data_IF_249767083040
#
_entry.id   IF_249767083040
#
_cell.length_a   1.000
_cell.length_b   1.000
_cell.length_c   1.000
_cell.angle_alpha   90.00
_cell.angle_beta   90.00
_cell.angle_gamma   90.00
#
_symmetry.space_group_name_H-M   'P 1'
#
loop_
_entity.id
_entity.type
_entity.pdbx_description
1 polymer ?
#
# COMPACT_ATOMS: atom_id res chain seq x y z
N UNK A 1 -11.22 -27.89 -67.95
CA UNK A 1 -9.31 -27.17 -68.93
C UNK A 1 -9.03 -27.12 -67.63
N UNK A 2 -7.69 -27.94 -66.57
CA UNK A 2 -6.73 -28.44 -67.36
C UNK A 2 -5.51 -27.05 -67.29
N UNK A 3 -4.55 -27.84 -66.28
CA UNK A 3 -2.93 -27.01 -66.75
C UNK A 3 -3.34 -25.79 -65.39
N UNK A 4 -2.04 -26.08 -64.33
CA UNK A 4 -0.80 -26.77 -64.09
C UNK A 4 0.04 -26.01 -64.59
N UNK A 5 1.16 -25.43 -63.80
CA UNK A 5 2.81 -25.91 -63.96
C UNK A 5 3.19 -25.17 -62.39
N UNK A 6 3.95 -25.59 -61.78
CA UNK A 6 5.46 -25.46 -60.95
C UNK A 6 6.51 -24.26 -61.13
N UNK A 7 7.00 -23.67 -60.18
CA UNK A 7 8.47 -23.04 -60.59
C UNK A 7 9.56 -23.58 -59.21
N UNK A 8 10.41 -24.36 -59.13
CA UNK A 8 10.97 -24.97 -58.56
C UNK A 8 12.11 -23.35 -58.30
N UNK A 9 13.15 -23.77 -57.12
CA UNK A 9 13.78 -23.09 -57.16
C UNK A 9 15.20 -24.08 -56.60
N UNK A 10 16.50 -23.81 -57.38
CA UNK A 10 17.86 -24.39 -57.57
C UNK A 10 18.35 -24.71 -56.61
N UNK A 11 18.77 -25.46 -55.84
CA UNK A 11 20.51 -25.84 -54.87
C UNK A 11 21.17 -25.25 -56.15
N UNK A 12 22.32 -24.51 -55.42
CA UNK A 12 23.99 -24.42 -56.14
C UNK A 12 24.74 -24.49 -55.08
N UNK A 13 25.91 -25.75 -55.02
CA UNK A 13 27.12 -25.69 -53.42
C UNK A 13 28.19 -24.08 -54.30
N UNK A 14 28.98 -23.80 -53.43
CA UNK A 14 29.86 -23.10 -53.12
C UNK A 14 30.74 -23.35 -52.02
N UNK A 15 31.78 -23.51 -52.44
CA UNK A 15 33.06 -24.43 -51.84
C UNK A 15 33.59 -23.80 -50.63
N UNK A 16 34.52 -24.44 -49.73
CA UNK A 16 34.88 -23.66 -48.82
C UNK A 16 36.09 -23.27 -48.70
N UNK A 17 36.42 -22.00 -47.56
CA UNK A 17 37.81 -21.73 -47.64
C UNK A 17 38.09 -21.20 -46.64
N UNK A 18 39.50 -22.25 -45.52
CA UNK A 18 39.79 -21.83 -44.50
C UNK A 18 39.91 -20.32 -44.43
N UNK A 19 39.78 -19.94 -43.78
CA UNK A 19 40.52 -18.57 -42.63
C UNK A 19 40.72 -18.66 -41.58
N UNK A 20 41.89 -18.66 -40.97
CA UNK A 20 42.35 -18.97 -39.25
C UNK A 20 42.57 -17.30 -38.98
N UNK A 21 41.05 -17.34 -38.55
CA UNK A 21 41.33 -15.56 -37.33
C UNK A 21 41.71 -16.25 -35.89
N UNK A 22 42.47 -15.29 -35.37
CA UNK A 22 43.53 -15.89 -34.40
C UNK A 22 42.02 -14.86 -33.25
N UNK A 23 41.69 -15.50 -32.46
CA UNK A 23 41.13 -15.02 -30.94
C UNK A 23 42.03 -14.16 -30.76
N UNK A 24 41.87 -12.68 -30.55
CA UNK A 24 42.77 -11.83 -29.58
C UNK A 24 41.64 -12.07 -27.76
N UNK A 25 42.84 -12.37 -27.02
CA UNK A 25 42.69 -12.82 -25.78
C UNK A 25 41.94 -11.30 -24.65
N UNK A 26 40.89 -11.81 -23.44
CA UNK A 26 40.82 -11.42 -22.74
C UNK A 26 40.14 -10.24 -22.63
N UNK A 27 38.55 -9.84 -22.72
CA UNK A 27 38.71 -9.04 -22.41
C UNK A 27 38.05 -8.88 -20.70
N UNK A 28 39.37 -8.27 -20.28
CA UNK A 28 38.66 -7.54 -18.85
C UNK A 28 37.65 -6.93 -18.69
N UNK A 29 36.69 -7.69 -17.83
CA UNK A 29 35.33 -7.13 -17.03
C UNK A 29 35.78 -5.70 -16.69
N UNK A 30 35.57 -5.00 -17.28
CA UNK A 30 35.44 -3.44 -16.76
C UNK A 30 34.31 -3.39 -15.86
N UNK A 31 34.75 -3.07 -14.45
CA UNK A 31 33.74 -2.53 -13.37
C UNK A 31 33.37 -1.89 -13.92
N UNK A 32 31.40 -1.89 -14.25
CA UNK A 32 30.32 -0.97 -14.44
C UNK A 32 30.41 -0.95 -12.95
N UNK A 33 31.01 0.37 -12.09
CA UNK A 33 30.50 0.95 -11.02
C UNK A 33 29.09 1.05 -10.80
N UNK A 34 28.17 -0.03 -10.16
CA UNK A 34 26.96 -0.07 -9.73
C UNK A 34 26.48 1.43 -9.50
N UNK A 35 25.11 1.84 -9.85
CA UNK A 35 25.12 3.07 -9.30
C UNK A 35 25.25 2.63 -7.58
N UNK A 36 25.33 4.12 -7.09
CA UNK A 36 25.46 3.72 -5.71
C UNK A 36 24.08 3.38 -4.90
N UNK A 37 23.81 2.52 -3.84
CA UNK A 37 22.61 2.18 -3.59
C UNK A 37 21.54 3.37 -3.00
N UNK A 38 20.57 4.10 -3.89
CA UNK A 38 20.00 5.05 -3.35
C UNK A 38 19.60 4.65 -2.00
N UNK A 39 19.47 5.62 -0.96
CA UNK A 39 19.18 5.69 0.21
C UNK A 39 17.92 5.02 0.31
N UNK A 40 17.12 4.59 -0.51
CA UNK A 40 15.94 3.81 0.09
C UNK A 40 15.81 2.54 0.00
N UNK A 41 16.98 1.39 0.12
CA UNK A 41 17.09 -0.06 -0.07
C UNK A 41 17.52 -0.34 1.49
N UNK A 42 17.58 0.44 2.56
CA UNK A 42 18.19 0.05 3.93
C UNK A 42 17.14 0.58 5.15
N UNK A 43 16.05 1.24 4.68
CA UNK A 43 15.26 1.81 5.86
C UNK A 43 14.17 0.95 5.98
N UNK A 44 14.20 -0.46 6.98
CA UNK A 44 13.47 -1.22 7.26
C UNK A 44 12.24 0.00 8.27
N UNK A 45 11.25 0.45 7.67
CA UNK A 45 9.98 1.45 8.15
C UNK A 45 9.92 0.88 9.59
N UNK A 46 10.17 1.85 10.37
CA UNK A 46 10.22 1.53 11.86
C UNK A 46 9.12 0.87 12.64
N UNK A 47 8.01 1.14 11.43
CA UNK A 47 6.44 0.88 11.53
C UNK A 47 6.24 -0.42 10.98
N UNK A 48 6.85 -1.27 10.38
CA UNK A 48 6.60 -2.57 9.85
C UNK A 48 6.06 -3.82 10.78
N UNK A 49 5.65 -4.47 10.38
CA UNK A 49 4.93 -6.05 11.49
C UNK A 49 6.30 -6.65 11.67
N UNK A 50 6.16 -7.39 12.26
CA UNK A 50 7.00 -8.39 13.24
C UNK A 50 7.05 -9.48 11.44
N UNK A 51 8.04 -10.23 12.15
CA UNK A 51 8.06 -11.29 10.86
C UNK A 51 7.10 -12.47 11.04
N UNK A 52 7.16 -12.68 12.84
CA UNK A 52 6.45 -14.12 13.09
C UNK A 52 4.55 -13.80 12.32
N UNK A 53 4.32 -12.68 11.95
CA UNK A 53 3.15 -11.95 11.47
C UNK A 53 2.67 -12.45 9.89
N UNK A 54 1.66 -13.83 9.83
CA UNK A 54 1.56 -14.29 8.55
C UNK A 54 0.67 -13.13 7.72
N UNK A 55 1.64 -12.69 7.32
CA UNK A 55 0.87 -11.16 6.50
C UNK A 55 0.06 -12.29 4.73
N UNK A 56 0.39 -12.94 4.14
CA UNK A 56 -0.47 -13.27 3.48
C UNK A 56 -1.68 -14.26 3.67
N UNK A 57 -1.65 -14.59 4.89
CA UNK A 57 -2.86 -15.36 5.38
C UNK A 57 -3.73 -14.36 5.90
N UNK A 58 -3.62 -13.29 6.12
CA UNK A 58 -4.45 -12.14 6.46
C UNK A 58 -4.89 -11.80 5.72
N UNK A 59 -3.92 -11.37 4.35
CA UNK A 59 -4.29 -10.96 2.89
C UNK A 59 -5.45 -12.12 2.29
N UNK A 60 -4.71 -13.01 2.57
CA UNK A 60 -5.87 -14.23 1.82
C UNK A 60 -7.32 -14.30 2.61
N UNK A 61 -7.00 -14.01 3.91
CA UNK A 61 -8.47 -14.25 4.55
C UNK A 61 -9.34 -12.85 3.89
N UNK A 62 -8.72 -11.58 4.40
CA UNK A 62 -9.32 -10.82 4.03
C UNK A 62 -10.03 -10.53 2.11
N UNK A 63 -9.67 -11.15 1.31
CA UNK A 63 -9.99 -11.33 -0.32
C UNK A 63 -10.81 -12.92 0.05
N UNK A 64 -11.06 -13.35 1.05
CA UNK A 64 -11.92 -14.59 0.86
C UNK A 64 -13.32 -14.27 1.67
N UNK A 65 -13.53 -12.91 2.21
CA UNK A 65 -14.26 -12.55 2.68
C UNK A 65 -15.37 -12.47 2.31
N UNK A 66 -16.55 -13.16 2.37
CA UNK A 66 -18.17 -13.36 1.25
C UNK A 66 -19.38 -12.94 2.23
N UNK A 67 -18.75 -11.77 3.20
CA UNK A 67 -19.81 -11.88 4.20
C UNK A 67 -20.42 -10.17 3.34
N UNK A 68 -21.79 -9.81 3.45
CA UNK A 68 -22.29 -8.48 3.10
C UNK A 68 -21.26 -7.47 3.52
N UNK A 69 -21.04 -6.49 2.56
CA UNK A 69 -20.37 -5.31 2.81
C UNK A 69 -21.15 -4.20 3.68
N UNK A 70 -20.45 -3.89 4.48
CA UNK A 70 -21.53 -3.23 5.32
C UNK A 70 -21.33 -1.21 4.98
N UNK A 71 -20.38 -1.26 4.02
CA UNK A 71 -20.11 0.07 3.30
C UNK A 71 -19.53 -0.04 1.99
N UNK A 72 -19.79 1.16 1.19
CA UNK A 72 -18.98 1.55 -0.25
C UNK A 72 -18.59 2.75 -0.93
N UNK A 73 -17.39 2.68 -1.29
CA UNK A 73 -17.09 3.84 -1.63
C UNK A 73 -15.87 3.60 -2.42
N UNK A 74 -16.42 4.80 -3.48
CA UNK A 74 -15.09 5.04 -4.96
C UNK A 74 -13.80 5.23 -3.98
N UNK A 75 -12.87 4.99 -5.00
CA UNK A 75 -11.09 4.92 -4.37
C UNK A 75 -10.88 6.42 -4.93
N UNK A 76 -11.56 7.43 -5.65
CA UNK A 76 -11.55 8.24 -6.68
C UNK A 76 -12.49 8.87 -6.96
N UNK A 77 -12.39 10.66 -7.17
CA UNK A 77 -13.20 11.22 -7.70
C UNK A 77 -14.30 10.68 -8.83
N UNK A 78 -13.68 10.09 -9.46
CA UNK A 78 -14.10 9.64 -11.15
C UNK A 78 -15.06 8.41 -11.07
N UNK A 79 -15.41 7.96 -9.85
CA UNK A 79 -16.32 6.39 -9.36
C UNK A 79 -15.84 5.48 -10.27
N UNK A 80 -14.69 5.19 -10.38
CA UNK A 80 -14.45 3.56 -11.62
C UNK A 80 -14.62 2.60 -10.54
N UNK A 81 -13.92 3.21 -9.48
CA UNK A 81 -13.08 1.83 -8.26
C UNK A 81 -13.89 2.25 -7.32
N UNK A 82 -14.51 0.79 -6.98
CA UNK A 82 -15.48 1.21 -5.70
C UNK A 82 -14.63 -0.20 -4.99
N UNK A 83 -14.82 0.38 -3.45
CA UNK A 83 -14.35 -0.53 -2.60
C UNK A 83 -15.37 -0.90 -1.84
N UNK A 84 -15.27 -2.47 -1.26
CA UNK A 84 -16.20 -2.35 0.22
C UNK A 84 -15.60 -2.56 1.12
N UNK A 85 -15.94 -2.03 2.23
CA UNK A 85 -15.87 -1.86 3.39
C UNK A 85 -16.65 -3.33 4.32
N UNK A 86 -15.89 -4.20 5.05
CA UNK A 86 -16.39 -5.59 5.54
C UNK A 86 -16.33 -5.16 7.30
N UNK A 87 -17.34 -5.80 8.06
CA UNK A 87 -16.88 -6.04 9.19
C UNK A 87 -17.26 -7.19 9.73
N UNK A 88 -17.30 -8.42 9.40
CA UNK A 88 -17.46 -9.81 9.72
C UNK A 88 -15.72 -10.22 10.61
N UNK A 89 -14.96 -9.19 11.33
CA UNK A 89 -14.04 -9.05 11.65
C UNK A 89 -14.23 -8.03 13.68
N UNK A 90 -15.88 -7.66 13.29
CA UNK A 90 -15.95 -6.84 14.41
C UNK A 90 -16.17 -7.86 15.77
N UNK A 91 -16.75 -9.21 15.83
CA UNK A 91 -17.28 -9.86 16.79
C UNK A 91 -15.93 -11.27 17.06
N UNK A 92 -14.86 -10.68 16.70
CA UNK A 92 -13.24 -12.10 17.02
C UNK A 92 -13.01 -12.02 18.54
N UNK A 93 -12.78 -13.17 18.95
CA UNK A 93 -12.77 -13.19 20.18
C UNK A 93 -10.85 -12.34 20.49
N UNK A 94 -11.19 -10.94 21.46
CA UNK A 94 -10.27 -10.46 21.75
C UNK A 94 -9.78 -9.40 20.88
N UNK A 95 -10.46 -9.23 19.84
CA UNK A 95 -9.56 -8.32 18.90
C UNK A 95 -10.99 -7.96 17.94
N UNK A 96 -11.13 -6.90 17.17
CA UNK A 96 -12.22 -6.13 16.54
C UNK A 96 -11.85 -5.50 15.25
N UNK A 97 -12.31 -5.96 14.21
CA UNK A 97 -11.57 -4.98 13.07
C UNK A 97 -12.85 -4.93 12.15
N UNK A 98 -13.04 -3.46 11.08
CA UNK A 98 -13.39 -3.17 9.64
C UNK A 98 -11.98 -3.94 8.64
N UNK A 99 -12.29 -4.52 7.67
CA UNK A 99 -11.37 -4.57 6.59
C UNK A 99 -12.25 -3.97 5.13
N UNK A 100 -10.95 -4.18 4.35
CA UNK A 100 -10.92 -3.59 3.22
C UNK A 100 -10.13 -3.46 1.95
N UNK A 101 -10.05 -3.60 0.54
CA UNK A 101 -9.02 -3.90 -0.22
C UNK A 101 -9.42 -2.36 -0.94
N UNK A 102 -7.96 -1.29 -1.23
CA UNK A 102 -8.18 -0.42 -2.14
C UNK A 102 -7.16 0.19 -3.04
N UNK A 103 -7.42 1.11 -3.26
CA UNK A 103 -6.00 1.43 -4.05
C UNK A 103 -5.27 2.69 -2.76
N UNK A 104 -4.19 3.17 -3.18
CA UNK A 104 -3.67 4.24 -2.02
C UNK A 104 -3.18 5.12 -2.73
N UNK A 105 -3.75 6.38 -2.71
CA UNK A 105 -3.86 7.72 -3.43
C UNK A 105 -2.78 8.76 -2.08
N UNK A 106 -2.13 9.41 -2.03
CA UNK A 106 -1.81 10.36 -1.14
C UNK A 106 -2.46 11.43 -0.44
N UNK A 107 -3.23 11.35 0.69
CA UNK A 107 -2.97 12.38 1.33
C UNK A 107 -2.49 13.11 2.44
N UNK A 108 -2.19 14.53 2.02
CA UNK A 108 -1.13 15.60 2.42
C UNK A 108 -1.53 16.26 3.69
N UNK A 109 -2.74 16.26 4.22
CA UNK A 109 -3.39 17.34 5.10
C UNK A 109 -3.03 17.09 6.41
N UNK A 110 -2.99 18.53 7.17
CA UNK A 110 -1.97 18.88 8.16
C UNK A 110 -0.77 19.62 7.47
N UNK A 111 0.68 19.62 8.58
CA UNK A 111 1.24 20.78 8.75
C UNK A 111 1.81 20.95 7.56
N UNK A 112 1.75 19.60 6.51
CA UNK A 112 2.85 19.37 5.07
C UNK A 112 1.76 19.45 3.95
N UNK A 113 0.29 20.11 3.87
CA UNK A 113 -0.43 20.63 3.30
C UNK A 113 -0.67 20.81 1.39
N UNK A 114 0.71 21.16 1.32
CA UNK A 114 1.02 21.45 -0.10
C UNK A 114 1.97 20.70 -1.26
N UNK A 115 1.25 19.49 -0.60
CA UNK A 115 1.99 18.47 -1.50
C UNK A 115 1.41 18.41 -3.31
N UNK A 116 2.61 17.92 -4.04
CA UNK A 116 1.84 17.93 -5.56
C UNK A 116 0.72 17.36 -5.75
N UNK A 117 -0.16 17.92 -6.22
CA UNK A 117 -1.57 16.80 -7.40
C UNK A 117 -2.38 17.44 -5.83
N UNK A 118 -2.23 17.64 -4.54
CA UNK A 118 -3.47 17.81 -3.65
C UNK A 118 -3.57 19.59 -3.94
N UNK A 119 -4.95 19.40 -4.52
CA UNK A 119 -5.37 21.05 -5.07
C UNK A 119 -6.39 21.39 -3.41
N UNK A 120 -7.09 20.75 -2.79
CA UNK A 120 -7.98 20.90 -1.87
C UNK A 120 -7.24 21.27 -0.09
N UNK A 121 -5.90 20.72 -0.35
CA UNK A 121 -4.93 20.21 1.25
C UNK A 121 -5.17 21.17 2.10
N UNK A 122 -5.89 20.31 3.47
CA UNK A 122 -6.19 21.43 5.09
C UNK A 122 -4.90 21.25 5.61
N UNK A 123 -4.70 22.19 6.52
CA UNK A 123 -3.64 22.68 7.47
C UNK A 123 -3.35 21.87 8.52
N UNK A 124 -4.75 21.14 8.82
CA UNK A 124 -4.95 20.23 9.94
C UNK A 124 -5.31 18.62 9.02
N UNK A 125 -5.26 17.60 9.98
CA UNK A 125 -5.99 16.67 9.69
C UNK A 125 -7.27 16.57 10.71
N UNK A 126 -7.92 15.42 10.90
CA UNK A 126 -9.59 15.50 11.41
C UNK A 126 -9.30 15.14 12.58
N UNK A 127 -8.05 15.27 13.21
CA UNK A 127 -7.83 14.59 14.66
C UNK A 127 -6.81 15.53 15.13
N UNK A 128 -6.28 16.39 14.39
CA UNK A 128 -4.89 17.38 15.07
C UNK A 128 -4.08 17.83 13.37
N UNK A 129 -2.90 18.33 14.07
CA UNK A 129 -2.10 19.32 12.90
C UNK A 129 -0.82 17.90 12.48
N UNK A 130 -1.56 16.67 11.67
CA UNK A 130 -0.30 15.26 11.45
C UNK A 130 0.59 16.26 10.62
N UNK A 131 1.85 15.43 10.40
CA UNK A 131 2.66 15.35 9.72
C UNK A 131 2.84 14.27 8.58
N UNK A 132 2.12 14.40 7.19
CA UNK A 132 2.38 13.73 6.49
C UNK A 132 3.57 12.67 5.97
N UNK A 133 4.57 13.61 6.18
CA UNK A 133 6.14 13.12 5.78
C UNK A 133 6.64 12.24 7.67
N UNK A 134 5.80 12.16 8.38
CA UNK A 134 6.47 11.47 9.50
C UNK A 134 5.28 10.70 10.09
N UNK A 135 4.01 11.13 10.33
CA UNK A 135 3.05 9.87 10.87
C UNK A 135 2.87 8.79 9.57
N UNK A 136 2.66 7.55 9.74
CA UNK A 136 1.98 6.63 9.02
C UNK A 136 0.30 6.69 9.38
N UNK A 137 -0.29 7.53 8.98
CA UNK A 137 -1.24 7.57 8.54
C UNK A 137 -2.64 7.30 7.62
N UNK A 138 -3.85 6.62 7.54
CA UNK A 138 -4.95 6.49 6.66
C UNK A 138 -5.98 7.17 6.62
N UNK A 139 -6.48 7.86 5.95
CA UNK A 139 -8.20 8.21 5.66
C UNK A 139 -9.45 7.56 5.68
N UNK A 140 -10.02 7.26 5.95
CA UNK A 140 -11.82 7.15 6.10
C UNK A 140 -12.98 7.91 5.63
N UNK A 141 -13.63 7.83 5.13
CA UNK A 141 -14.76 8.34 4.45
C UNK A 141 -15.72 8.84 6.22
N UNK A 142 -15.79 9.86 5.91
CA UNK A 142 -16.44 10.86 7.26
C UNK A 142 -17.58 9.80 7.27
N UNK A 143 -18.44 9.76 6.48
CA UNK A 143 -19.95 9.28 6.46
C UNK A 143 -19.73 7.40 7.53
N UNK A 144 -19.10 6.61 7.20
CA UNK A 144 -18.16 5.41 7.37
C UNK A 144 -17.85 5.90 9.01
N UNK A 145 -16.88 6.66 9.06
CA UNK A 145 -16.16 6.67 10.54
C UNK A 145 -17.83 7.41 12.02
N UNK A 146 -18.26 8.54 11.57
CA UNK A 146 -19.52 8.70 11.74
C UNK A 146 -20.81 7.88 12.62
N UNK A 147 -20.65 7.08 11.93
CA UNK A 147 -21.97 5.30 11.78
C UNK A 147 -21.18 4.99 12.91
N UNK A 148 -19.67 4.36 12.94
CA UNK A 148 -18.96 3.88 13.14
C UNK A 148 -18.36 3.53 14.79
N UNK A 149 -18.53 5.32 15.01
CA UNK A 149 -17.85 5.86 16.17
C UNK A 149 -17.65 5.42 17.57
N UNK A 150 -18.69 4.14 17.45
CA UNK A 150 -18.83 3.12 18.89
C UNK A 150 -17.36 2.58 18.80
N UNK A 151 -17.23 1.92 18.11
CA UNK A 151 -16.37 1.21 17.91
C UNK A 151 -14.82 2.38 17.15
N UNK A 152 -15.09 2.24 16.19
CA UNK A 152 -13.84 3.29 15.32
C UNK A 152 -13.37 4.42 16.01
N UNK A 153 -12.30 4.56 17.05
CA UNK A 153 -11.93 5.80 17.87
C UNK A 153 -10.56 6.66 17.01
N UNK A 154 -10.74 7.79 16.97
CA UNK A 154 -9.85 9.06 16.51
C UNK A 154 -8.67 8.12 16.77
N UNK A 155 -7.78 8.30 15.26
CA UNK A 155 -6.17 7.52 15.69
C UNK A 155 -6.08 6.15 15.68
N UNK A 156 -7.51 5.58 15.57
CA UNK A 156 -7.17 3.88 15.92
C UNK A 156 -6.31 3.41 14.99
N UNK A 157 -5.36 2.23 15.29
CA UNK A 157 -4.36 1.38 14.45
C UNK A 157 -4.97 1.39 13.49
N UNK A 158 -4.46 1.08 12.63
CA UNK A 158 -4.47 -0.02 11.07
C UNK A 158 -3.07 -0.59 10.94
N UNK A 159 -3.53 -1.56 10.29
CA UNK A 159 -2.56 -2.63 9.65
C UNK A 159 -2.07 -2.93 8.31
N UNK A 160 -1.96 -1.59 7.83
CA UNK A 160 -1.66 -1.83 5.82
C UNK A 160 -0.84 -2.62 5.68
N UNK A 161 -1.56 -3.47 4.71
CA UNK A 161 -0.64 -4.74 3.79
C UNK A 161 -0.17 -4.11 2.18
N UNK A 162 0.34 -4.17 1.72
CA UNK A 162 1.30 -3.41 0.21
C UNK A 162 2.32 -4.09 0.16
N UNK A 163 2.49 -5.05 -1.22
CA UNK A 163 3.75 -5.25 -1.65
C UNK A 163 3.87 -6.40 -1.05
N UNK A 164 3.17 -7.26 -0.36
CA UNK A 164 3.70 -8.65 0.49
C UNK A 164 4.52 -8.45 2.02
N UNK A 165 4.22 -7.25 2.37
CA UNK A 165 4.30 -6.75 3.26
C UNK A 165 3.41 -6.12 4.19
N UNK A 166 3.51 -5.95 5.69
CA UNK A 166 2.32 -5.06 6.51
C UNK A 166 3.41 -4.00 7.60
N UNK A 167 2.63 -2.87 8.00
CA UNK A 167 3.21 -1.88 8.00
C UNK A 167 1.77 -0.89 9.00
N UNK A 168 2.67 -0.52 9.78
CA UNK A 168 1.17 -0.03 11.09
C UNK A 168 1.04 1.81 10.90
N UNK A 169 -0.11 2.19 10.84
CA UNK A 169 -0.56 3.45 10.87
C UNK A 169 -1.89 3.64 11.90
N UNK A 170 -2.24 5.32 11.75
CA UNK A 170 -3.34 5.52 12.42
C UNK A 170 -4.47 6.19 12.00
N UNK A 171 -5.61 5.93 12.21
CA UNK A 171 -6.96 6.51 11.25
C UNK A 171 -6.47 7.81 11.17
N UNK A 172 -5.83 8.70 10.69
CA UNK A 172 -5.39 9.69 11.01
C UNK A 172 -5.96 11.28 10.67
N UNK A 173 -7.03 10.50 9.64
CA UNK A 173 -7.64 11.99 8.77
C UNK A 173 -9.58 11.05 8.23
N UNK A 174 -10.26 12.52 7.99
CA UNK A 174 -11.58 11.34 7.52
C UNK A 174 -11.43 12.69 5.91
N UNK A 175 -11.86 11.91 5.02
CA UNK A 175 -12.58 12.45 4.01
C UNK A 175 -13.90 13.12 4.23
N UNK A 176 -14.40 14.23 3.63
CA UNK A 176 -15.77 14.73 3.79
C UNK A 176 -16.26 15.64 2.30
N UNK A 177 -15.57 14.95 1.11
CA UNK A 177 -15.71 15.65 -0.06
C UNK A 177 -16.87 14.98 -0.71
N UNK A 178 -17.09 15.32 -1.92
CA UNK A 178 -18.28 14.68 -2.49
C UNK A 178 -17.90 14.43 -4.05
N UNK A 179 -17.81 12.84 -4.39
CA UNK A 179 -17.87 11.62 -3.19
C UNK A 179 -16.76 11.76 -2.15
N UNK A 180 -17.18 11.06 -1.35
CA UNK A 180 -16.31 10.77 -0.11
C UNK A 180 -15.41 9.30 -0.81
N UNK A 181 -14.28 9.32 -0.88
CA UNK A 181 -13.28 8.17 -1.43
C UNK A 181 -12.92 7.61 0.04
N UNK A 182 -11.95 6.26 -0.60
CA UNK A 182 -11.38 5.45 0.18
C UNK A 182 -10.18 4.95 -0.41
N UNK A 183 -9.31 5.38 0.43
CA UNK A 183 -7.65 4.45 -0.12
C UNK A 183 -6.80 5.32 -0.07
N UNK A 184 -6.64 6.46 1.03
CA UNK A 184 -6.05 8.16 0.99
C UNK A 184 -4.96 7.54 2.18
N UNK A 185 -3.56 7.91 2.16
CA UNK A 185 -2.74 7.62 3.03
C UNK A 185 -2.05 8.66 3.57
N UNK A 186 -1.29 8.89 4.16
CA UNK A 186 -0.27 9.87 4.88
C UNK A 186 1.22 9.84 3.61
N UNK A 187 2.33 10.57 2.76
CA UNK A 187 3.02 10.69 2.33
C UNK A 187 3.83 9.51 2.83
N UNK A 188 4.01 9.35 4.20
CA UNK A 188 5.72 8.28 4.74
C UNK A 188 4.70 6.88 4.59
N UNK A 189 3.42 7.01 4.90
CA UNK A 189 2.96 5.37 4.35
C UNK A 189 3.02 5.42 2.87
N UNK A 190 2.17 5.87 2.00
CA UNK A 190 2.64 5.32 0.59
C UNK A 190 3.99 5.34 -0.51
N UNK A 191 4.66 6.19 0.25
CA UNK A 191 6.36 6.03 -0.15
C UNK A 191 7.14 4.36 0.76
N UNK A 192 6.50 4.48 1.83
CA UNK A 192 7.10 3.17 2.70
C UNK A 192 6.47 1.82 1.61
N UNK A 193 5.13 2.02 0.90
CA UNK A 193 4.44 0.59 0.44
C UNK A 193 5.39 0.77 -0.43
N UNK A 194 5.34 1.75 -1.80
CA UNK A 194 5.51 1.57 -2.57
C UNK A 194 6.93 2.78 -3.29
N UNK A 195 8.35 2.45 -2.73
CA UNK A 195 9.16 2.89 -2.39
C UNK A 195 9.82 3.10 -3.74
N UNK A 196 10.01 4.90 -4.51
CA UNK A 196 10.36 5.11 -6.00
C UNK A 196 9.84 5.37 -6.84
N UNK A 197 8.32 5.04 -6.35
CA UNK A 197 7.77 5.70 -7.32
C UNK A 197 6.63 6.79 -7.15
N UNK A 198 6.41 7.57 -8.10
CA UNK A 198 5.53 8.74 -7.41
C UNK A 198 4.23 8.57 -7.21
N UNK A 199 4.23 8.44 -5.84
CA UNK A 199 2.64 8.71 -5.37
C UNK A 199 2.13 10.33 -4.64
N UNK A 200 1.38 10.86 -5.01
CA UNK A 200 0.72 12.12 -4.93
C UNK A 200 -1.07 12.14 -5.24
N UNK A 201 -1.43 13.28 -4.82
CA UNK A 201 -2.52 13.72 -4.63
C UNK A 201 -3.26 13.02 -5.83
N UNK A 202 -2.70 13.03 -6.93
CA UNK A 202 -3.21 12.93 -8.21
C UNK A 202 -2.94 11.64 -8.61
N UNK A 203 -1.98 10.28 -8.01
CA UNK A 203 -1.65 9.73 -8.82
C UNK A 203 -1.57 8.38 -7.42
N UNK A 204 -2.64 7.78 -7.73
CA UNK A 204 -2.79 6.61 -6.44
C UNK A 204 -1.96 5.05 -6.87
N UNK A 205 -1.91 4.37 -6.12
CA UNK A 205 -1.25 3.24 -6.49
C UNK A 205 -2.09 1.93 -6.32
N UNK A 206 -2.53 0.89 -7.52
CA UNK A 206 -3.85 0.16 -7.72
C UNK A 206 -4.15 -0.95 -6.76
N UNK A 207 -3.10 -1.32 -5.76
CA UNK A 207 -2.97 -2.66 -5.14
C UNK A 207 -2.56 -2.06 -3.38
N UNK A 208 -3.70 -2.19 -3.09
CA UNK A 208 -3.37 -2.12 -1.35
C UNK A 208 -4.27 -2.87 -0.30
N UNK A 209 -4.05 -3.54 0.82
CA UNK A 209 -5.18 -3.82 1.69
C UNK A 209 -5.08 -2.80 2.95
N UNK A 210 -5.82 -3.11 3.58
CA UNK A 210 -6.16 -1.76 4.82
C UNK A 210 -6.71 -2.56 5.57
N UNK A 211 -6.44 -2.26 7.13
CA UNK A 211 -7.18 -3.36 8.01
C UNK A 211 -7.36 -3.08 9.13
N UNK A 212 -7.97 -3.15 10.00
CA UNK A 212 -8.44 -3.58 11.75
C UNK A 212 -8.51 -2.22 12.17
N UNK A 213 -9.42 -2.28 12.78
CA UNK A 213 -10.12 -1.37 13.49
C UNK A 213 -10.68 -1.28 15.19
N UNK A 214 -10.49 -1.51 16.06
CA UNK A 214 -10.79 -0.69 17.28
C UNK A 214 -9.59 -1.24 18.36
N UNK A 215 -8.85 -0.36 18.65
CA UNK A 215 -7.90 -0.05 19.88
C UNK A 215 -8.08 1.48 20.37
N UNK A 216 -8.08 1.97 21.24
CA UNK A 216 -7.62 3.13 21.56
C UNK A 216 -6.30 3.90 21.95
N UNK A 217 -5.46 4.73 20.58
CA UNK A 217 -4.32 4.76 20.67
C UNK A 217 -4.24 6.73 21.42
N UNK A 218 -5.13 6.60 21.90
CA UNK A 218 -4.87 7.53 22.85
C UNK A 218 -3.33 8.29 23.46
N UNK A 219 -2.50 7.12 23.68
CA UNK A 219 -1.29 6.55 24.09
C UNK A 219 -0.32 6.91 23.13
N UNK A 220 -0.27 7.14 21.91
CA UNK A 220 0.31 6.75 21.05
C UNK A 220 0.87 8.25 20.09
N UNK A 221 0.08 9.65 20.82
CA UNK A 221 1.13 10.96 21.00
C UNK A 221 2.17 11.24 21.69
N UNK A 222 2.73 11.77 20.67
CA UNK A 222 4.07 12.43 21.08
C UNK A 222 4.21 13.67 21.67
N UNK A 223 3.55 14.48 19.77
CA UNK A 223 2.98 15.70 19.97
C UNK A 223 2.31 15.90 19.49
N UNK A 224 1.41 17.30 19.02
CA UNK A 224 0.65 17.58 18.43
C UNK A 224 0.69 17.12 17.03
N UNK A 225 1.61 16.87 15.94
CA UNK A 225 2.04 16.89 14.97
C UNK A 225 3.21 15.33 14.60
N UNK A 226 3.03 14.74 15.74
CA UNK A 226 3.43 13.11 15.59
C UNK A 226 3.23 12.50 16.50
N UNK A 227 3.34 10.78 16.23
CA UNK A 227 3.37 9.81 17.44
C UNK A 227 4.29 9.33 17.76
N UNK A 228 4.55 8.63 18.64
CA UNK A 228 5.42 7.06 19.61
C UNK A 228 5.47 6.19 17.84
N UNK A 229 6.42 6.11 17.40
CA UNK A 229 6.49 5.29 16.40
C UNK A 229 6.68 3.65 17.05
N UNK A 230 7.50 3.59 17.74
CA UNK A 230 7.67 2.21 18.29
C UNK A 230 6.46 1.83 19.37
N UNK A 231 6.05 2.73 20.37
CA UNK A 231 4.61 2.30 20.63
C UNK A 231 2.94 1.76 19.69
N UNK A 232 3.59 2.55 18.35
CA UNK A 232 2.21 2.40 17.31
C UNK A 232 2.68 1.12 17.20
N UNK A 233 3.89 0.50 16.39
CA UNK A 233 4.33 -1.01 16.59
C UNK A 233 4.00 -2.12 17.31
N UNK A 234 4.72 -1.82 18.59
CA UNK A 234 4.54 -2.53 19.57
C UNK A 234 2.26 -3.33 19.56
N UNK A 235 1.83 -2.01 19.76
CA UNK A 235 0.35 -1.89 19.80
C UNK A 235 -0.08 -2.94 18.61
N UNK A 236 0.57 -2.39 17.38
CA UNK A 236 -0.01 -2.93 16.16
C UNK A 236 0.60 -4.88 15.95
N UNK A 237 1.64 -4.97 16.40
CA UNK A 237 2.01 -6.30 16.86
C UNK A 237 1.08 -7.38 17.51
N UNK A 238 1.05 -6.50 18.75
CA UNK A 238 0.26 -7.15 19.80
C UNK A 238 -1.00 -8.06 18.94
N UNK A 239 -1.31 -6.72 18.49
CA UNK A 239 -3.00 -6.96 17.96
C UNK A 239 -3.69 -7.53 16.40
N UNK A 240 -2.23 -7.50 15.24
CA UNK A 240 -2.43 -8.56 14.84
C UNK A 240 -2.24 -9.81 14.87
N UNK A 241 -1.06 -10.26 16.13
CA UNK A 241 -1.11 -11.68 16.47
C UNK A 241 -2.23 -11.99 16.94
N UNK A 242 -3.58 -11.22 17.76
CA UNK A 242 -4.73 -11.45 18.39
C UNK A 242 -5.49 -12.05 16.97
N UNK A 243 -5.48 -10.78 16.39
CA UNK A 243 -6.38 -11.21 14.98
C UNK A 243 -5.98 -12.44 14.27
N UNK A 244 -4.57 -12.78 13.93
CA UNK A 244 -4.11 -14.13 13.02
C UNK A 244 -4.82 -15.50 13.78
N UNK A 245 -4.50 -15.32 15.18
CA UNK A 245 -4.82 -16.24 16.22
C UNK A 245 -6.47 -16.18 16.10
N UNK A 246 -7.54 -15.09 15.95
CA UNK A 246 -8.68 -15.33 15.88
C UNK A 246 -9.14 -16.10 14.27
N UNK A 247 -8.33 -15.96 13.40
CA UNK A 247 -8.78 -16.34 12.26
C UNK A 247 -8.05 -17.66 11.97
N UNK A 248 -7.61 -18.38 12.85
CA UNK A 248 -6.88 -19.91 12.58
C UNK A 248 -4.91 -19.37 11.54
N UNK A 249 -4.70 -18.31 11.54
CA UNK A 249 -3.56 -18.27 11.13
C UNK A 249 -1.96 -18.46 12.10
#
# INVERSE_FOLDING_TARGET
>A
MKFSSYCTVSSLLATSRHFALALPASLKTSDVASPPPTMAATAVATFAADQSINVAGLYAAAHASSRKSIASYPTNSNRKIVTNIYGDWQNLTGVSAFHFIADMDTDCDGTKSNCKGNRDGQTETSFGALDATKVPYFVLPERFTQQNKAILKDNALGAIICNGKMFYGIYGDQDADSPQVIGEASILMGQTCFPGTLIDGDNGHPETTLPISSLDPRSLRDSKNTIDIPALKALGDAQVKLLQKALGL
#
